data_IF_180873334451
#
_entry.id   IF_180873334451
#
_cell.length_a   1.000
_cell.length_b   1.000
_cell.length_c   1.000
_cell.angle_alpha   90.00
_cell.angle_beta   90.00
_cell.angle_gamma   90.00
#
_symmetry.space_group_name_H-M   'P 1'
#
loop_
_entity.id
_entity.type
_entity.pdbx_description
1 polymer ?
#
# COMPACT_ATOMS: atom_id res chain seq x y z
N UNK A 1 -9.25 0.62 -7.21
CA UNK A 1 -9.89 0.49 -5.72
C UNK A 1 -8.71 0.62 -4.58
N UNK A 2 -9.12 1.01 -3.73
CA UNK A 2 -8.49 1.21 -2.56
C UNK A 2 -7.72 0.43 -2.21
N UNK A 3 -7.11 0.05 -0.74
CA UNK A 3 -6.70 -1.34 -0.16
C UNK A 3 -7.48 -2.43 0.83
N UNK A 4 -8.71 -1.24 1.17
CA UNK A 4 -9.72 -1.55 1.69
C UNK A 4 -10.94 -2.33 0.86
N UNK A 5 -10.94 -1.56 -0.05
CA UNK A 5 -11.98 -2.53 -0.84
C UNK A 5 -11.09 -3.73 -1.43
N UNK A 6 -10.01 -4.04 -2.32
CA UNK A 6 -9.65 -5.42 -2.54
C UNK A 6 -9.28 -6.10 -1.63
N UNK A 7 -8.58 -5.83 -0.31
CA UNK A 7 -8.79 -6.70 1.01
C UNK A 7 -10.42 -7.52 1.13
N UNK A 8 -11.28 -6.47 0.94
CA UNK A 8 -12.95 -6.92 1.29
C UNK A 8 -13.39 -8.14 0.10
N UNK A 9 -13.01 -7.75 -0.90
CA UNK A 9 -13.11 -8.22 -1.64
C UNK A 9 -12.96 -9.82 -2.36
N UNK A 10 -11.42 -9.95 -1.53
CA UNK A 10 -10.76 -10.85 -2.23
C UNK A 10 -11.04 -12.13 -1.22
N UNK A 11 -11.90 -11.56 0.40
CA UNK A 11 -12.39 -12.74 1.14
C UNK A 11 -14.30 -13.18 0.72
N UNK A 12 -14.57 -12.50 -0.29
CA UNK A 12 -15.89 -12.56 -0.78
C UNK A 12 -15.63 -13.86 -1.99
N UNK A 13 -16.54 -14.95 -1.66
CA UNK A 13 -17.28 -15.52 -2.74
C UNK A 13 -18.06 -15.51 -3.97
N UNK A 14 -18.15 -14.38 -3.88
CA UNK A 14 -19.16 -13.72 -5.31
C UNK A 14 -18.77 -13.92 -6.32
N UNK A 15 -19.15 -14.45 -7.84
CA UNK A 15 -18.28 -14.57 -8.87
C UNK A 15 -17.97 -12.94 -9.43
N UNK A 16 -18.89 -12.18 -9.03
CA UNK A 16 -18.82 -10.63 -9.61
C UNK A 16 -17.99 -9.97 -8.56
N UNK A 17 -17.94 -10.04 -7.17
CA UNK A 17 -16.71 -9.42 -6.58
C UNK A 17 -15.19 -9.99 -7.32
N UNK A 18 -15.36 -10.95 -7.26
CA UNK A 18 -14.07 -11.79 -7.97
C UNK A 18 -14.10 -11.52 -9.83
N UNK A 19 -14.91 -11.01 -10.51
CA UNK A 19 -14.72 -10.05 -11.67
C UNK A 19 -13.94 -8.84 -11.46
N UNK A 20 -14.34 -8.05 -10.20
CA UNK A 20 -14.08 -6.76 -10.07
C UNK A 20 -12.34 -6.67 -9.70
N UNK A 21 -12.18 -8.10 -9.28
CA UNK A 21 -10.67 -8.14 -9.02
C UNK A 21 -10.19 -8.50 -9.70
N UNK A 22 -10.65 -9.37 -11.08
CA UNK A 22 -9.19 -9.23 -11.97
C UNK A 22 -9.82 -8.18 -12.81
N UNK A 23 -10.56 -7.57 -13.24
CA UNK A 23 -10.14 -6.17 -13.32
C UNK A 23 -9.09 -5.27 -12.86
N UNK A 24 -9.28 -5.12 -11.69
CA UNK A 24 -8.45 -4.77 -11.06
C UNK A 24 -6.94 -4.69 -10.76
N UNK A 25 -6.67 -5.94 -10.83
CA UNK A 25 -4.80 -6.65 -11.19
C UNK A 25 -4.95 -6.34 -12.57
N UNK A 26 -5.66 -6.38 -13.47
CA UNK A 26 -5.56 -6.28 -15.07
C UNK A 26 -4.72 -4.86 -15.29
N UNK A 27 -5.75 -3.78 -14.52
CA UNK A 27 -5.24 -2.32 -14.47
C UNK A 27 -3.82 -2.12 -13.76
N UNK A 28 -3.75 -2.75 -12.65
CA UNK A 28 -2.01 -2.71 -11.96
C UNK A 28 -1.22 -3.48 -12.74
N UNK A 29 -1.18 -5.01 -13.37
CA UNK A 29 -0.34 -5.33 -14.13
C UNK A 29 0.32 -3.69 -15.48
N UNK A 30 -1.16 -3.12 -15.91
CA UNK A 30 -0.55 -2.79 -17.00
C UNK A 30 0.03 -1.27 -16.19
N UNK A 31 0.10 -0.71 -15.58
CA UNK A 31 0.28 0.56 -14.18
C UNK A 31 1.78 -0.17 -14.18
N UNK A 32 2.31 -1.71 -13.61
CA UNK A 32 3.44 -1.98 -13.31
C UNK A 32 4.32 -1.71 -14.99
N UNK A 33 3.79 -2.17 -15.68
CA UNK A 33 4.58 -2.51 -17.19
C UNK A 33 5.06 -1.04 -17.41
N UNK A 34 4.15 -0.25 -17.58
CA UNK A 34 4.13 1.23 -18.18
C UNK A 34 5.19 1.45 -16.84
N UNK A 35 5.56 1.91 -15.86
CA UNK A 35 6.58 1.51 -14.70
C UNK A 35 8.41 1.27 -15.45
N UNK A 36 8.00 0.14 -15.33
CA UNK A 36 9.00 -0.57 -15.76
C UNK A 36 9.67 -0.19 -17.53
N UNK A 37 8.67 0.15 -18.39
CA UNK A 37 8.99 0.61 -19.67
C UNK A 37 9.97 1.85 -19.05
N UNK A 38 9.31 3.02 -18.43
CA UNK A 38 9.89 4.24 -18.57
C UNK A 38 11.57 4.34 -17.58
N UNK A 39 11.37 3.34 -16.51
CA UNK A 39 12.45 3.13 -15.93
C UNK A 39 13.80 2.63 -16.92
N UNK A 40 13.25 1.81 -17.56
CA UNK A 40 14.26 0.79 -19.10
C UNK A 40 14.60 2.37 -19.98
N UNK A 41 13.53 3.16 -20.14
CA UNK A 41 13.90 4.54 -20.97
C UNK A 41 15.18 5.30 -20.22
N UNK A 42 14.87 5.45 -18.69
CA UNK A 42 15.75 6.27 -17.94
C UNK A 42 17.30 5.68 -17.99
N UNK A 43 17.38 4.04 -17.50
CA UNK A 43 18.69 3.70 -17.78
C UNK A 43 19.49 4.18 -18.84
N UNK A 44 18.55 3.88 -20.13
CA UNK A 44 19.53 4.15 -21.45
C UNK A 44 19.70 5.39 -21.50
N UNK A 45 19.10 6.57 -20.94
CA UNK A 45 19.09 8.01 -20.96
C UNK A 45 20.26 7.77 -20.06
N UNK A 46 20.49 7.86 -19.03
CA UNK A 46 21.71 7.66 -18.05
C UNK A 46 22.76 6.99 -18.90
N UNK A 47 22.83 6.01 -19.13
CA UNK A 47 24.27 5.13 -19.78
C UNK A 47 24.42 6.09 -21.29
N UNK A 48 23.86 6.91 -21.77
CA UNK A 48 23.87 7.77 -22.97
C UNK A 48 25.04 9.20 -22.47
N UNK A 49 24.93 9.25 -21.16
CA UNK A 49 24.90 10.58 -20.74
C UNK A 49 27.07 10.60 -20.62
N UNK A 50 26.99 11.82 -20.92
CA UNK A 50 29.03 12.54 -20.77
C UNK A 50 29.29 12.31 -19.40
N UNK A 51 28.51 12.92 -18.24
CA UNK A 51 28.53 12.87 -17.10
C UNK A 51 29.20 11.26 -16.52
N UNK A 52 29.46 10.63 -16.76
CA UNK A 52 30.03 9.41 -16.36
C UNK A 52 29.35 9.13 -14.89
N UNK A 53 30.27 9.19 -14.27
CA UNK A 53 30.12 8.78 -12.65
C UNK A 53 28.98 8.79 -12.01
N UNK A 54 28.30 9.74 -12.25
CA UNK A 54 26.85 9.97 -11.23
C UNK A 54 25.72 9.46 -12.33
N UNK A 55 26.03 9.07 -14.02
CA UNK A 55 25.13 8.21 -14.21
C UNK A 55 24.94 7.14 -14.19
N UNK A 56 26.45 6.81 -14.70
CA UNK A 56 26.25 5.17 -14.24
C UNK A 56 25.19 4.51 -13.04
N UNK A 57 25.54 5.01 -11.58
CA UNK A 57 24.75 4.54 -10.43
C UNK A 57 23.38 4.96 -11.10
N UNK A 58 22.78 5.96 -11.66
CA UNK A 58 21.71 5.91 -11.82
C UNK A 58 21.03 5.10 -13.15
N UNK A 59 21.31 4.60 -13.43
CA UNK A 59 21.27 3.77 -14.63
C UNK A 59 21.04 2.48 -14.22
N UNK A 60 22.10 1.87 -13.04
CA UNK A 60 21.70 0.58 -11.93
C UNK A 60 20.39 0.72 -11.51
N UNK A 61 20.29 1.75 -10.73
CA UNK A 61 19.30 1.62 -9.70
C UNK A 61 18.06 2.04 -10.72
N UNK A 62 17.69 2.48 -11.69
CA UNK A 62 16.48 2.26 -12.87
C UNK A 62 16.32 0.90 -13.57
N UNK A 63 17.38 -0.13 -13.93
CA UNK A 63 17.48 -0.99 -14.39
C UNK A 63 16.87 -1.93 -13.17
N UNK A 64 17.14 -1.74 -11.93
CA UNK A 64 16.53 -2.52 -10.62
C UNK A 64 15.04 -2.55 -10.57
N UNK A 65 14.64 -0.91 -10.56
CA UNK A 65 13.22 -0.68 -10.59
C UNK A 65 12.52 -0.99 -12.15
N UNK A 66 13.37 -1.26 -13.27
CA UNK A 66 12.45 -1.78 -14.38
C UNK A 66 12.29 -2.92 -14.16
N UNK A 67 13.06 -3.74 -13.58
CA UNK A 67 13.18 -5.42 -12.95
C UNK A 67 12.06 -5.75 -12.01
N UNK A 68 12.32 -4.70 -10.91
CA UNK A 68 11.11 -5.15 -9.97
C UNK A 68 9.23 -4.56 -10.33
N UNK A 69 9.70 -3.98 -11.20
CA UNK A 69 8.13 -3.63 -11.69
C UNK A 69 7.85 -4.81 -12.94
N UNK A 70 8.89 -4.87 -13.27
CA UNK A 70 8.48 -6.33 -14.47
C UNK A 70 7.90 -7.51 -13.32
N UNK A 71 8.64 -7.64 -12.55
CA UNK A 71 8.05 -8.59 -11.57
C UNK A 71 6.78 -8.51 -10.92
N UNK A 72 6.24 -7.49 -10.31
CA UNK A 72 5.17 -6.85 -10.16
C UNK A 72 4.06 -7.15 -11.24
N UNK A 73 4.91 -6.36 -12.57
CA UNK A 73 3.47 -7.15 -13.49
C UNK A 73 3.20 -8.08 -13.70
N UNK A 74 3.98 -9.21 -13.79
CA UNK A 74 3.58 -10.70 -14.25
C UNK A 74 2.72 -11.43 -12.95
N UNK A 75 3.44 -11.09 -11.52
CA UNK A 75 2.64 -11.53 -10.12
C UNK A 75 1.60 -11.00 -10.37
N UNK A 76 0.63 -9.77 -10.59
CA UNK A 76 -0.38 -9.20 -10.38
C UNK A 76 -1.15 -9.65 -11.79
N UNK A 77 -0.51 -10.28 -12.80
CA UNK A 77 -1.36 -10.96 -14.05
C UNK A 77 -1.88 -12.05 -13.99
N UNK A 78 -0.75 -12.74 -12.78
CA UNK A 78 -1.37 -14.09 -12.28
C UNK A 78 -2.23 -13.86 -11.63
N UNK A 79 -2.51 -13.14 -10.61
CA UNK A 79 -3.96 -12.48 -9.60
C UNK A 79 -5.06 -12.55 -10.70
N UNK A 80 -4.65 -11.78 -11.91
CA UNK A 80 -5.84 -10.95 -12.37
C UNK A 80 -6.47 -12.33 -12.90
N UNK A 81 -5.91 -13.55 -13.74
CA UNK A 81 -6.23 -14.96 -13.77
C UNK A 81 -6.62 -15.72 -13.50
N UNK A 82 -6.11 -15.50 -12.45
CA UNK A 82 -6.41 -16.38 -11.03
C UNK A 82 -8.18 -16.36 -10.32
N UNK A 83 -8.37 -14.64 -10.59
CA UNK A 83 -9.54 -14.05 -9.93
C UNK A 83 -10.54 -13.90 -11.41
N UNK A 84 -10.04 -14.30 -12.22
CA UNK A 84 -11.04 -14.25 -13.76
C UNK A 84 -11.42 -15.90 -13.80
N UNK A 85 -10.80 -16.74 -13.34
CA UNK A 85 -11.71 -18.06 -12.98
C UNK A 85 -12.04 -18.14 -12.31
N UNK A 86 -11.96 -17.66 -10.92
CA UNK A 86 -13.15 -17.99 -10.18
C UNK A 86 -14.14 -16.98 -10.50
N UNK A 87 -14.32 -16.02 -10.49
CA UNK A 87 -15.51 -15.37 -11.87
C UNK A 87 -16.28 -15.91 -12.83
N UNK A 88 -15.49 -17.30 -12.98
CA UNK A 88 -16.01 -17.71 -13.97
C UNK A 88 -17.08 -19.23 -13.57
N UNK A 89 -16.29 -18.94 -12.27
CA UNK A 89 -16.76 -20.47 -11.15
C UNK A 89 -15.74 -21.71 -11.57
N UNK A 90 -14.87 -21.61 -11.95
CA UNK A 90 -13.56 -22.34 -12.25
C UNK A 90 -12.64 -22.08 -10.97
N UNK A 91 -12.40 -23.34 -9.96
CA UNK A 91 -11.59 -23.55 -9.09
C UNK A 91 -9.85 -23.16 -9.72
N UNK A 92 -9.68 -22.26 -8.82
CA UNK A 92 -8.39 -21.85 -8.72
C UNK A 92 -7.44 -21.45 -7.72
N UNK A 93 -6.10 -21.59 -7.70
CA UNK A 93 -4.99 -21.36 -6.45
C UNK A 93 -4.57 -20.20 -6.47
N UNK A 94 -4.51 -19.72 -5.62
CA UNK A 94 -3.62 -17.95 -5.78
C UNK A 94 -2.41 -18.41 -5.89
N UNK A 95 -1.94 -17.33 -7.00
CA UNK A 95 -0.06 -17.32 -6.64
C UNK A 95 0.71 -17.01 -5.58
N UNK A 96 1.74 -17.67 -5.04
CA UNK A 96 2.14 -17.47 -3.44
C UNK A 96 2.71 -15.54 -3.72
N UNK A 97 3.15 -15.67 -4.13
CA UNK A 97 3.53 -14.15 -5.22
C UNK A 97 2.76 -13.07 -4.89
N UNK A 98 1.35 -13.34 -4.74
CA UNK A 98 0.68 -12.53 -5.16
C UNK A 98 -0.18 -12.22 -3.78
N UNK A 99 -0.08 -12.55 -2.51
CA UNK A 99 -0.48 -12.47 -1.48
C UNK A 99 -0.37 -10.92 -0.86
N UNK A 100 0.87 -10.16 -1.28
CA UNK A 100 0.77 -8.98 -0.24
C UNK A 100 0.08 -7.96 -1.69
N UNK A 101 -0.37 -8.28 -2.65
CA UNK A 101 -1.61 -7.68 -3.79
C UNK A 101 -2.79 -7.60 -3.24
N UNK A 102 -2.68 -8.88 -2.91
CA UNK A 102 -4.35 -9.30 -2.26
C UNK A 102 -4.50 -8.72 -1.01
N UNK A 103 -3.49 -8.35 -0.10
CA UNK A 103 -3.46 -7.38 0.97
C UNK A 103 -3.30 -6.02 0.36
N UNK A 104 -3.64 -5.39 -0.54
CA UNK A 104 -3.29 -3.87 -1.14
C UNK A 104 -2.24 -3.62 -1.68
N UNK A 105 -1.00 -4.26 -1.83
CA UNK A 105 -0.32 -3.31 -2.55
C UNK A 105 -0.31 -3.02 -4.00
N UNK A 106 -0.05 -1.90 -3.99
CA UNK A 106 -0.20 -0.85 -5.37
C UNK A 106 -1.42 -0.65 -5.76
N UNK A 107 -2.42 -0.72 -4.59
CA UNK A 107 -4.01 -0.30 -4.40
C UNK A 107 -4.14 1.28 -4.02
N UNK A 108 -4.87 2.09 -4.16
CA UNK A 108 -4.87 3.57 -3.14
C UNK A 108 -4.96 3.33 -2.17
N UNK A 109 -4.73 4.45 -1.56
CA UNK A 109 -5.04 4.64 0.15
C UNK A 109 -6.48 5.07 -0.02
N UNK A 110 -6.79 4.55 0.87
CA UNK A 110 -8.23 5.26 1.10
C UNK A 110 -8.56 6.18 1.48
N UNK A 111 -9.52 7.08 1.22
CA UNK A 111 -9.84 8.62 1.52
C UNK A 111 -10.55 8.17 2.59
N UNK A 112 -10.66 9.74 3.33
CA UNK A 112 -11.20 10.09 4.49
C UNK A 112 -12.63 9.89 4.63
N UNK A 113 -13.33 9.76 3.08
CA UNK A 113 -14.46 9.44 2.73
C UNK A 113 -15.11 8.18 2.17
N UNK A 114 -14.01 7.10 2.11
CA UNK A 114 -14.01 5.95 2.18
C UNK A 114 -14.04 4.96 3.15
N UNK A 115 -12.89 6.07 3.99
CA UNK A 115 -13.33 5.40 5.16
C UNK A 115 -14.80 5.59 6.35
N UNK A 116 -15.39 6.94 5.89
CA UNK A 116 -16.45 6.96 6.66
C UNK A 116 -17.65 6.06 5.78
N UNK A 117 -17.52 6.11 4.81
CA UNK A 117 -18.69 5.56 3.86
C UNK A 117 -18.28 4.02 4.32
N UNK A 118 -17.44 3.58 4.53
CA UNK A 118 -16.73 1.90 4.64
C UNK A 118 -17.54 1.72 5.93
N UNK A 119 -17.01 2.57 7.39
CA UNK A 119 -17.51 2.34 8.32
C UNK A 119 -19.32 2.77 8.46
N UNK A 120 -19.95 3.27 8.19
CA UNK A 120 -21.19 3.44 7.78
C UNK A 120 -21.99 2.37 7.69
N UNK A 121 -21.36 1.17 6.04
CA UNK A 121 -21.70 0.34 5.52
C UNK A 121 -21.37 -1.21 6.08
N UNK A 122 -20.27 -0.76 7.36
CA UNK A 122 -19.50 -2.32 7.81
C UNK A 122 -21.02 -2.49 8.97
N UNK A 123 -21.16 -3.98 8.33
CA UNK A 123 -22.25 -4.64 8.99
C UNK A 123 -21.85 -6.05 9.30
N UNK A 124 -21.09 -6.41 8.64
CA UNK A 124 -19.73 -8.14 8.79
C UNK A 124 -18.84 -8.47 9.73
N UNK A 125 -18.20 -9.18 10.33
CA UNK A 125 -17.59 -9.37 10.68
C UNK A 125 -16.18 -9.44 9.78
N UNK A 126 -16.42 -9.49 8.40
CA UNK A 126 -15.51 -9.49 7.40
C UNK A 126 -15.07 -7.65 7.56
N UNK A 127 -16.25 -6.94 7.65
CA UNK A 127 -15.88 -5.28 7.21
C UNK A 127 -14.83 -5.17 8.52
N UNK A 128 -15.39 -5.50 9.33
CA UNK A 128 -15.09 -4.83 10.72
C UNK A 128 -13.29 -5.61 10.82
N UNK A 129 -13.43 -6.49 10.46
CA UNK A 129 -11.79 -6.85 10.29
C UNK A 129 -11.25 -6.12 9.64
N UNK A 130 -11.41 -6.08 8.32
CA UNK A 130 -10.42 -4.97 7.30
C UNK A 130 -10.50 -3.99 7.86
N UNK A 131 -11.30 -3.05 8.65
CA UNK A 131 -11.46 -1.80 9.30
C UNK A 131 -10.18 -1.60 10.41
N UNK A 132 -10.15 -2.87 11.18
CA UNK A 132 -9.62 -3.12 12.42
C UNK A 132 -8.23 -3.04 11.70
N UNK A 133 -7.35 -4.02 11.00
CA UNK A 133 -6.46 -4.13 9.93
C UNK A 133 -5.81 -2.86 9.58
N UNK A 134 -6.68 -1.89 8.66
CA UNK A 134 -6.42 -1.19 7.87
C UNK A 134 -5.72 0.05 8.99
N UNK A 135 -6.53 -0.08 10.46
CA UNK A 135 -6.15 0.65 11.26
C UNK A 135 -4.86 0.77 12.44
N UNK A 136 -4.44 -0.84 12.20
CA UNK A 136 -3.04 -1.57 12.90
C UNK A 136 -2.06 -0.88 11.88
N UNK A 137 -2.48 -0.72 10.41
CA UNK A 137 -1.57 -0.38 9.51
C UNK A 137 -1.14 0.86 9.48
N UNK A 138 -2.28 1.78 9.79
CA UNK A 138 -1.96 3.49 10.20
C UNK A 138 -1.42 3.91 11.34
N UNK A 139 -1.63 2.92 12.50
CA UNK A 139 -0.56 2.53 13.74
C UNK A 139 1.11 2.92 13.49
N UNK A 140 1.01 1.89 12.56
CA UNK A 140 2.85 1.26 12.39
C UNK A 140 3.30 2.56 11.91
N UNK A 141 2.40 3.10 10.68
CA UNK A 141 2.60 4.62 9.97
C UNK A 141 2.82 5.53 10.95
N UNK A 142 2.14 5.85 11.83
CA UNK A 142 2.68 7.09 12.07
C UNK A 142 3.58 6.83 13.57
N UNK A 143 3.74 5.39 13.82
CA UNK A 143 4.85 5.15 14.88
C UNK A 143 5.93 4.81 14.39
N UNK A 144 6.58 4.87 13.14
CA UNK A 144 7.33 5.56 11.59
C UNK A 144 7.97 6.45 12.00
N UNK A 145 6.61 7.56 11.82
CA UNK A 145 6.72 9.03 11.33
C UNK A 145 7.08 9.74 13.05
N UNK A 146 6.68 8.91 13.99
CA UNK A 146 7.02 9.31 15.17
C UNK A 146 8.80 9.32 15.32
N UNK A 147 9.07 8.21 14.89
CA UNK A 147 10.78 7.94 15.08
C UNK A 147 11.57 8.49 14.14
N UNK A 148 11.07 8.93 12.45
CA UNK A 148 11.76 9.81 11.98
C UNK A 148 11.84 11.22 12.58
N UNK A 149 10.59 11.73 12.87
CA UNK A 149 10.73 13.59 13.25
C UNK A 149 11.19 13.32 15.07
N UNK A 150 11.34 12.13 15.32
CA UNK A 150 12.47 12.48 16.89
C UNK A 150 13.91 12.41 16.30
N UNK A 151 14.25 11.33 15.46
CA UNK A 151 15.53 11.40 14.30
C UNK A 151 15.66 12.85 13.94
N UNK A 152 15.29 14.00 13.51
CA UNK A 152 15.18 14.89 12.59
C UNK A 152 15.40 15.85 13.98
N UNK A 153 14.60 15.88 14.97
CA UNK A 153 14.63 16.62 15.72
C UNK A 153 16.20 16.70 16.72
N UNK A 154 16.74 15.94 16.92
CA UNK A 154 17.94 15.58 16.71
C UNK A 154 18.98 15.73 15.94
N UNK A 155 18.86 16.02 14.80
CA UNK A 155 19.96 16.81 13.78
C UNK A 155 19.37 18.12 13.70
N UNK A 156 19.00 18.80 14.05
CA UNK A 156 18.72 20.30 13.99
C UNK A 156 19.26 20.91 15.49
N UNK A 157 19.19 19.62 17.20
CA UNK A 157 19.38 20.68 17.81
C UNK A 157 20.91 21.04 17.70
N UNK A 158 21.07 22.36 18.66
CA UNK A 158 22.61 22.31 18.85
C UNK A 158 23.10 23.49 16.97
N UNK A 159 21.91 23.39 16.64
CA UNK A 159 22.22 23.97 15.19
C UNK A 159 21.80 25.56 14.78
N UNK A 160 22.04 25.85 13.87
CA UNK A 160 21.77 27.45 13.92
C UNK A 160 20.31 27.63 13.58
N UNK A 161 19.62 26.50 13.40
CA UNK A 161 18.15 26.26 12.95
C UNK A 161 17.13 25.08 14.01
N UNK A 162 17.48 25.61 15.24
CA UNK A 162 16.93 24.80 16.07
C UNK A 162 15.95 24.95 16.64
N UNK A 163 15.26 25.56 15.34
CA UNK A 163 13.63 26.19 15.71
C UNK A 163 12.93 24.89 14.76
N UNK A 164 14.01 24.27 14.40
CA UNK A 164 13.20 23.48 12.97
C UNK A 164 13.24 22.01 13.81
N UNK A 165 14.19 21.80 15.52
CA UNK A 165 13.62 21.25 16.14
C UNK A 165 12.20 21.34 16.44
N UNK A 166 11.63 21.73 17.33
CA UNK A 166 10.83 22.26 17.97
C UNK A 166 9.46 22.06 16.87
N UNK A 167 9.79 22.02 15.44
CA UNK A 167 8.75 21.92 14.36
C UNK A 167 8.61 20.55 14.45
N UNK A 168 9.43 19.77 14.05
CA UNK A 168 9.56 18.65 14.10
C UNK A 168 9.06 17.79 15.44
N UNK A 169 9.39 18.43 16.60
CA UNK A 169 8.76 18.05 18.23
C UNK A 169 7.55 18.23 18.15
N UNK A 170 6.95 19.10 17.32
CA UNK A 170 5.35 19.47 17.45
C UNK A 170 5.06 18.03 16.54
N UNK A 171 5.30 17.96 15.96
CA UNK A 171 5.09 16.93 14.57
C UNK A 171 5.03 15.56 14.80
N UNK A 172 6.04 15.32 15.51
CA UNK A 172 6.16 13.84 16.56
C UNK A 172 4.85 13.68 17.52
N UNK A 173 4.94 14.96 17.92
CA UNK A 173 3.21 14.92 19.19
C UNK A 173 2.29 14.38 18.57
N UNK A 174 2.23 15.20 17.42
CA UNK A 174 0.45 14.74 16.39
C UNK A 174 0.33 13.20 16.17
N UNK A 175 2.02 12.84 15.47
CA UNK A 175 1.91 11.39 14.85
C UNK A 175 1.32 10.40 16.44
N UNK A 176 2.37 11.04 17.38
CA UNK A 176 1.60 9.85 18.28
C UNK A 176 0.84 10.02 18.57
N UNK A 177 -0.44 11.08 18.67
CA UNK A 177 -1.75 10.93 18.88
C UNK A 177 -2.62 10.67 17.81
N UNK A 178 -2.05 10.52 16.84
CA UNK A 178 -2.62 10.27 15.38
C UNK A 178 -2.81 8.42 15.65
N UNK A 179 -1.44 7.93 16.36
CA UNK A 179 -1.31 6.84 16.19
C UNK A 179 -2.20 6.15 17.12
N UNK A 180 -2.27 6.24 18.68
CA UNK A 180 -3.32 6.51 19.52
C UNK A 180 -4.21 6.14 19.22
N UNK A 181 -5.43 7.13 18.34
CA UNK A 181 -6.66 7.16 17.86
C UNK A 181 -6.45 6.05 16.89
N UNK A 182 -5.72 5.92 15.91
CA UNK A 182 -5.60 4.77 14.82
C UNK A 182 -6.14 2.82 15.72
N UNK A 183 -5.02 2.94 16.75
CA UNK A 183 -5.19 1.81 17.63
C UNK A 183 -5.71 1.79 18.04
N UNK A 184 -7.02 2.85 18.78
CA UNK A 184 -8.35 2.88 19.35
C UNK A 184 -9.25 2.19 18.36
N UNK A 185 -8.92 2.85 17.69
CA UNK A 185 -10.02 2.69 16.44
C UNK A 185 -10.05 1.03 16.04
N UNK A 186 -8.68 0.65 15.99
CA UNK A 186 -8.71 -1.10 15.47
C UNK A 186 -9.41 -1.60 16.64
N UNK A 187 -8.83 -1.51 18.09
CA UNK A 187 -9.69 -2.27 18.98
C UNK A 187 -10.91 -1.97 19.04
N UNK A 188 -11.45 -0.93 18.67
CA UNK A 188 -13.40 -1.14 18.42
C UNK A 188 -13.73 -1.48 17.14
N UNK A 189 -12.92 -2.11 16.06
CA UNK A 189 -13.38 -2.88 15.20
C UNK A 189 -13.05 -4.31 15.52
N UNK A 190 -11.92 -4.45 15.79
CA UNK A 190 -11.60 -5.66 16.11
C UNK A 190 -12.96 -6.60 17.36
N UNK A 191 -13.44 -5.67 18.48
CA UNK A 191 -14.55 -6.07 19.40
C UNK A 191 -15.36 -6.23 18.24
N UNK A 192 -16.18 -5.41 17.42
CA UNK A 192 -17.54 -5.78 16.46
C UNK A 192 -17.01 -7.14 15.59
N UNK A 193 -15.98 -6.92 15.31
CA UNK A 193 -15.68 -8.18 14.71
C UNK A 193 -15.97 -9.58 15.22
N UNK A 194 -15.72 -9.58 16.58
CA UNK A 194 -15.82 -10.77 17.05
C UNK A 194 -17.40 -10.76 17.49
N UNK A 195 -18.43 -10.31 17.97
CA UNK A 195 -19.20 -9.45 18.45
C UNK A 195 -20.69 -10.18 17.76
N UNK A 196 -20.37 -9.64 16.35
CA UNK A 196 -21.68 -9.82 14.95
C UNK A 196 -21.65 -11.24 14.93
N UNK A 197 -21.97 -12.73 15.70
CA UNK A 197 -22.42 -14.02 15.21
C UNK A 197 -23.77 -14.01 15.17
#
# INVERSE_FOLDING_TARGET
>A
MNTLEVRRLVGSADTGDQARLASHFSALAERYAAQARRHTAMARAFTGNPNRQMATGWAIHCERLAKLNTQSADTVRELAAHHQRLATGTASTAPQAGASFEAGAGALTPSDEDLVALAAKASTPADHRALAEYFVTLEEQYTADVAEHVAMAGTYRGTRIAWAAVHCDQLAKRARESAQQAKESAAMHGRLAATSR
#
